data_IF_742982735494
#
_entry.id   IF_742982735494
#
_cell.length_a   1.000
_cell.length_b   1.000
_cell.length_c   1.000
_cell.angle_alpha   90.00
_cell.angle_beta   90.00
_cell.angle_gamma   90.00
#
_symmetry.space_group_name_H-M   'P 1'
#
loop_
_entity.id
_entity.type
_entity.pdbx_description
1 polymer ?
#
# COMPACT_ATOMS: atom_id res chain seq x y z
N UNK A 1 -9.31 -29.84 -4.06
CA UNK A 1 -8.15 -29.69 -5.26
C UNK A 1 -6.99 -28.65 -4.48
N UNK A 2 -5.61 -28.76 -4.58
CA UNK A 2 -4.83 -27.78 -4.35
C UNK A 2 -3.98 -27.27 -5.87
N UNK A 3 -5.30 -25.96 -6.10
CA UNK A 3 -4.26 -25.64 -6.87
C UNK A 3 -3.30 -25.21 -6.42
N UNK A 4 -1.60 -25.67 -7.21
CA UNK A 4 -0.59 -24.90 -6.70
C UNK A 4 -0.64 -23.87 -8.23
N UNK A 5 -1.54 -22.81 -7.39
CA UNK A 5 -1.02 -21.33 -7.64
C UNK A 5 0.48 -21.48 -8.22
N UNK A 6 0.99 -21.36 -8.95
CA UNK A 6 2.24 -21.06 -9.64
C UNK A 6 2.50 -19.68 -8.90
N UNK A 7 3.61 -20.40 -7.70
CA UNK A 7 4.04 -19.40 -6.48
C UNK A 7 4.81 -18.08 -7.11
N UNK A 8 4.91 -17.67 -6.65
CA UNK A 8 4.72 -15.96 -7.02
C UNK A 8 6.09 -16.23 -6.45
N UNK A 9 7.17 -15.76 -7.55
CA UNK A 9 9.24 -15.90 -7.78
C UNK A 9 9.57 -15.21 -6.69
N UNK A 10 8.80 -13.91 -6.74
CA UNK A 10 9.49 -12.67 -5.94
C UNK A 10 8.81 -12.02 -4.86
N UNK A 11 7.36 -12.53 -4.83
CA UNK A 11 6.62 -11.92 -3.50
C UNK A 11 6.54 -12.83 -2.33
N UNK A 12 6.80 -12.46 -1.33
CA UNK A 12 7.26 -13.58 -0.24
C UNK A 12 5.55 -13.72 0.58
N UNK A 13 5.90 -14.85 0.98
CA UNK A 13 4.55 -15.32 2.07
C UNK A 13 3.82 -14.50 3.01
N UNK A 14 4.42 -13.67 3.45
CA UNK A 14 4.20 -12.66 4.44
C UNK A 14 3.42 -11.28 4.05
N UNK A 15 3.78 -11.04 2.39
CA UNK A 15 3.39 -10.20 1.35
C UNK A 15 2.24 -10.24 1.09
N UNK A 16 2.13 -11.82 0.54
CA UNK A 16 0.84 -12.03 0.40
C UNK A 16 -0.23 -12.64 1.32
N UNK A 17 0.25 -12.72 2.53
CA UNK A 17 -0.88 -12.81 3.60
C UNK A 17 -1.41 -11.48 3.84
N UNK A 18 -0.44 -10.45 3.78
CA UNK A 18 -0.75 -8.90 4.23
C UNK A 18 -1.94 -8.80 2.99
N UNK A 19 -1.58 -8.44 1.49
CA UNK A 19 -2.89 -8.42 0.21
C UNK A 19 -4.12 -9.29 0.69
N UNK A 20 -4.06 -10.56 1.07
CA UNK A 20 -5.11 -11.10 1.99
C UNK A 20 -6.27 -10.92 2.88
N UNK A 21 -5.46 -9.96 4.04
CA UNK A 21 -5.96 -9.56 5.18
C UNK A 21 -6.35 -8.41 4.67
N UNK A 22 -6.14 -7.67 4.31
CA UNK A 22 -6.20 -6.13 3.61
C UNK A 22 -7.82 -6.50 2.93
N UNK A 23 -7.19 -7.49 1.83
CA UNK A 23 -8.89 -7.83 1.35
C UNK A 23 -9.73 -8.27 1.77
N UNK A 24 -9.61 -8.65 3.02
CA UNK A 24 -10.64 -9.30 3.85
C UNK A 24 -11.12 -8.59 4.74
N UNK A 25 -10.53 -7.62 5.34
CA UNK A 25 -10.79 -6.32 5.76
C UNK A 25 -11.66 -5.72 5.20
N UNK A 26 -11.59 -5.27 3.98
CA UNK A 26 -12.27 -4.14 3.16
C UNK A 26 -13.42 -4.91 2.74
N UNK A 27 -13.28 -6.24 1.94
CA UNK A 27 -14.34 -6.62 1.83
C UNK A 27 -15.74 -7.24 2.42
N UNK A 28 -14.90 -7.37 3.75
CA UNK A 28 -16.09 -8.17 5.08
C UNK A 28 -16.55 -7.30 5.45
N UNK A 29 -16.31 -5.99 5.22
CA UNK A 29 -16.82 -4.86 6.22
C UNK A 29 -17.99 -3.90 5.37
N UNK A 30 -18.89 -3.82 6.72
CA UNK A 30 -20.00 -2.87 6.16
C UNK A 30 -19.49 -1.02 5.71
N UNK A 31 -18.54 -1.01 6.12
CA UNK A 31 -17.67 0.61 5.59
C UNK A 31 -16.70 0.31 5.32
N UNK A 32 -16.31 -0.20 3.76
CA UNK A 32 -15.23 -0.39 3.31
C UNK A 32 -14.07 0.87 2.81
N UNK A 33 -14.96 2.01 2.74
CA UNK A 33 -14.13 3.53 2.55
C UNK A 33 -13.51 3.77 3.87
N UNK A 34 -13.86 3.53 5.33
CA UNK A 34 -13.50 3.17 6.82
C UNK A 34 -12.04 2.61 6.12
N UNK A 35 -11.96 1.61 6.06
CA UNK A 35 -11.50 0.34 6.09
C UNK A 35 -9.93 1.01 5.26
N UNK A 36 -9.90 1.77 3.86
CA UNK A 36 -9.31 2.41 2.95
C UNK A 36 -8.77 3.30 3.20
N UNK A 37 -9.59 4.36 4.50
CA UNK A 37 -8.67 5.80 4.58
C UNK A 37 -8.32 4.87 5.87
N UNK A 38 -7.68 4.27 6.55
CA UNK A 38 -7.27 3.43 7.94
C UNK A 38 -5.87 3.14 7.17
N UNK A 39 -6.15 2.50 6.35
CA UNK A 39 -4.70 2.15 5.38
C UNK A 39 -4.29 3.44 4.90
N UNK A 40 -4.86 3.74 4.18
CA UNK A 40 -3.93 4.86 3.08
C UNK A 40 -3.05 6.09 4.90
N UNK A 41 -3.92 6.42 5.54
CA UNK A 41 -3.44 6.64 6.59
C UNK A 41 -2.52 6.71 7.38
N UNK A 42 -2.17 5.34 7.98
CA UNK A 42 -1.56 4.36 8.23
C UNK A 42 -0.33 4.43 7.47
N UNK A 43 -0.12 4.77 6.84
CA UNK A 43 1.37 4.88 5.54
C UNK A 43 1.48 6.74 5.38
N UNK A 44 0.19 7.33 5.54
CA UNK A 44 0.79 8.39 5.53
C UNK A 44 0.39 9.07 4.33
N UNK A 45 -0.05 9.07 3.51
CA UNK A 45 -0.68 8.93 2.30
C UNK A 45 -1.66 10.42 2.53
N UNK A 46 -1.96 11.44 1.49
CA UNK A 46 -2.52 12.20 1.58
C UNK A 46 -4.05 11.90 0.65
N UNK A 47 -5.00 12.18 0.90
CA UNK A 47 -5.75 12.12 -0.53
C UNK A 47 -5.92 12.26 -1.94
N UNK A 48 -4.69 13.18 -2.40
CA UNK A 48 -4.11 13.53 -3.49
C UNK A 48 -3.49 12.82 -4.01
N UNK A 49 -2.30 11.93 -2.81
CA UNK A 49 -1.47 11.23 -3.53
C UNK A 49 -2.01 9.65 -3.73
N UNK A 50 -3.34 9.16 -2.77
CA UNK A 50 -3.66 8.19 -3.22
C UNK A 50 -4.31 8.73 -4.35
N UNK A 51 -5.15 9.59 -4.71
CA UNK A 51 -5.94 10.15 -6.36
C UNK A 51 -4.80 9.70 -7.31
N UNK A 52 -3.19 10.81 -7.30
CA UNK A 52 -2.56 10.01 -8.50
C UNK A 52 -2.28 8.64 -8.61
N UNK A 53 -2.24 7.92 -7.45
CA UNK A 53 -1.79 6.53 -7.27
C UNK A 53 -3.11 5.84 -7.94
N UNK A 54 -3.91 6.25 -8.12
CA UNK A 54 -5.30 5.44 -8.32
C UNK A 54 -5.75 6.14 -9.68
N UNK A 55 -5.29 7.39 -10.24
CA UNK A 55 -5.63 7.98 -11.65
C UNK A 55 -7.02 8.51 -10.98
N UNK A 56 -7.43 8.92 -9.84
CA UNK A 56 -8.82 9.35 -9.29
C UNK A 56 -8.58 11.15 -8.82
N UNK A 57 -9.63 12.01 -9.10
CA UNK A 57 -9.69 13.34 -8.44
C UNK A 57 -9.52 12.80 -6.93
N UNK A 58 -8.67 13.95 -6.10
CA UNK A 58 -8.98 13.49 -4.57
C UNK A 58 -10.17 13.71 -4.07
N UNK A 59 -11.21 14.54 -4.32
CA UNK A 59 -12.53 14.42 -4.44
C UNK A 59 -13.30 12.74 -4.01
N UNK A 60 -12.78 12.08 -5.49
CA UNK A 60 -13.98 10.54 -5.88
C UNK A 60 -12.89 10.14 -4.78
N UNK A 61 -11.52 10.01 -4.21
CA UNK A 61 -11.27 9.96 -3.34
C UNK A 61 -11.83 9.75 -1.81
N UNK A 62 -11.93 11.06 -1.18
CA UNK A 62 -12.58 11.40 0.14
C UNK A 62 -14.52 10.79 -0.22
N UNK A 63 -15.36 10.80 -1.68
CA UNK A 63 -16.36 10.14 -1.71
C UNK A 63 -16.62 8.73 -1.30
N UNK A 64 -14.82 7.86 -1.74
CA UNK A 64 -15.00 6.42 -1.38
C UNK A 64 -14.76 6.25 0.18
N UNK A 65 -13.99 7.31 0.73
CA UNK A 65 -13.71 7.14 1.84
C UNK A 65 -14.75 7.36 2.92
N UNK A 66 -15.52 8.23 2.64
CA UNK A 66 -16.85 8.04 3.50
C UNK A 66 -17.81 7.94 2.72
N UNK A 67 -18.14 6.66 1.93
CA UNK A 67 -18.96 5.95 1.74
C UNK A 67 -20.21 6.72 1.20
N UNK A 68 -19.58 7.89 0.41
CA UNK A 68 -20.69 8.32 -0.68
C UNK A 68 -20.99 7.71 -1.89
N UNK A 69 -19.37 7.35 -1.95
CA UNK A 69 -19.21 6.48 -3.46
C UNK A 69 -19.02 4.79 -2.94
N UNK A 70 -19.19 3.64 -3.20
CA UNK A 70 -18.85 2.33 -2.65
C UNK A 70 -17.80 1.99 -3.93
N UNK A 71 -16.41 1.37 -3.53
CA UNK A 71 -15.25 1.39 -4.38
C UNK A 71 -15.88 0.17 -5.02
N UNK A 72 -15.24 0.95 -6.50
CA UNK A 72 -14.95 -0.68 -7.38
C UNK A 72 -14.45 -1.75 -6.90
N UNK A 73 -14.71 -3.24 -7.55
CA UNK A 73 -13.70 -4.45 -7.48
C UNK A 73 -12.09 -3.91 -7.73
N UNK A 74 -12.29 -2.94 -9.17
CA UNK A 74 -10.98 -2.83 -9.97
C UNK A 74 -10.04 -1.52 -8.98
N UNK A 75 -10.70 -0.76 -8.44
CA UNK A 75 -10.17 0.01 -7.19
C UNK A 75 -9.50 -0.62 -6.09
N UNK A 76 -10.38 -1.26 -4.90
CA UNK A 76 -10.05 -2.29 -4.30
C UNK A 76 -8.92 -3.03 -5.14
N UNK A 77 -8.85 -3.99 -5.89
CA UNK A 77 -7.71 -4.59 -6.44
C UNK A 77 -6.64 -3.55 -6.34
N UNK A 78 -6.54 -2.53 -7.20
CA UNK A 78 -5.23 -1.46 -7.32
C UNK A 78 -4.94 -1.03 -6.10
N UNK A 79 -5.65 -0.91 -4.82
CA UNK A 79 -5.51 0.09 -3.95
C UNK A 79 -5.07 -1.06 -2.74
N UNK A 80 -5.19 -2.48 -2.97
CA UNK A 80 -4.15 -3.22 -2.28
C UNK A 80 -2.98 -3.61 -2.76
N UNK A 81 -2.82 -3.61 -3.91
CA UNK A 81 -1.53 -3.79 -4.78
C UNK A 81 -0.58 -2.98 -4.20
N UNK A 82 -1.19 -1.81 -4.58
CA UNK A 82 -0.36 -0.20 -3.76
C UNK A 82 0.05 0.24 -2.81
N UNK A 83 -0.76 -0.64 -1.41
CA UNK A 83 -0.19 -0.77 -0.47
C UNK A 83 0.49 -1.97 0.28
N UNK A 84 0.25 -3.06 -0.62
CA UNK A 84 1.23 -3.99 -0.12
C UNK A 84 2.77 -3.39 -0.83
N UNK A 85 2.80 -2.87 -1.82
CA UNK A 85 3.97 -2.52 -2.69
C UNK A 85 4.81 -1.64 -1.80
N UNK A 86 4.39 -0.50 -0.78
CA UNK A 86 4.32 0.24 0.09
C UNK A 86 5.15 -0.34 1.07
N UNK A 87 4.10 -1.29 1.97
CA UNK A 87 4.95 -1.65 2.79
C UNK A 87 5.98 -2.84 2.71
N UNK A 88 6.24 -3.83 1.42
CA UNK A 88 6.99 -4.29 0.82
C UNK A 88 8.78 -3.18 0.81
N UNK A 89 8.07 -1.85 0.87
CA UNK A 89 9.29 -1.00 0.26
C UNK A 89 10.25 -0.69 1.62
N UNK A 90 8.73 -0.12 2.38
CA UNK A 90 9.27 -0.10 4.08
C UNK A 90 9.78 -1.03 4.94
N UNK A 91 9.62 -2.37 4.66
CA UNK A 91 10.12 -3.54 5.36
C UNK A 91 11.95 -3.67 4.75
N UNK A 92 11.77 -3.27 3.08
CA UNK A 92 12.86 -3.66 2.61
C UNK A 92 13.91 -2.68 3.41
N UNK A 93 13.23 -1.32 2.89
CA UNK A 93 14.12 0.27 3.85
C UNK A 93 14.48 0.41 5.57
N UNK A 94 13.75 -0.95 6.16
CA UNK A 94 13.52 -1.24 7.33
C UNK A 94 15.00 -2.39 7.55
N UNK A 95 15.28 -3.17 6.89
CA UNK A 95 16.02 -4.58 6.89
C UNK A 95 17.72 -3.79 6.33
N UNK A 96 17.80 -3.23 4.91
CA UNK A 96 18.44 -2.92 4.65
C UNK A 96 18.95 -1.40 4.32
N UNK A 97 20.25 -1.44 4.22
CA UNK A 97 21.00 0.08 4.17
C UNK A 97 20.24 0.68 2.77
N UNK A 98 20.37 -0.19 1.67
CA UNK A 98 20.13 0.32 0.32
C UNK A 98 18.98 -0.68 -0.03
N UNK A 99 18.03 0.11 -0.84
CA UNK A 99 16.65 -0.39 -1.13
C UNK A 99 16.99 -1.48 -2.13
N UNK A 100 16.47 -3.04 -2.24
CA UNK A 100 16.64 -3.36 -3.59
C UNK A 100 15.90 -3.04 -4.88
N UNK A 101 15.66 -2.33 -5.76
CA UNK A 101 14.88 -1.81 -6.62
C UNK A 101 14.44 -3.12 -7.01
N UNK A 102 15.27 -3.74 -8.26
CA UNK A 102 15.11 -4.84 -8.92
C UNK A 102 14.06 -5.73 -8.43
N UNK A 103 14.17 -6.07 -6.97
CA UNK A 103 13.32 -6.98 -6.32
C UNK A 103 12.30 -6.41 -6.48
N UNK A 104 11.86 -5.16 -6.03
CA UNK A 104 10.43 -4.39 -6.01
C UNK A 104 9.72 -4.40 -7.37
N UNK A 105 10.40 -3.90 -8.54
CA UNK A 105 10.43 -3.90 -9.62
C UNK A 105 9.59 -5.49 -9.76
N UNK A 106 10.48 -6.45 -10.06
CA UNK A 106 9.76 -7.94 -9.99
C UNK A 106 8.46 -8.28 -9.20
N UNK A 107 7.96 -8.02 -7.84
CA UNK A 107 7.02 -7.82 -7.17
C UNK A 107 5.79 -7.17 -7.84
N UNK A 108 6.31 -5.64 -8.27
CA UNK A 108 5.47 -4.80 -8.70
C UNK A 108 4.91 -5.53 -10.38
N UNK A 109 5.61 -6.43 -11.09
CA UNK A 109 5.15 -7.71 -11.99
C UNK A 109 4.70 -8.19 -11.87
N UNK A 110 4.38 -8.88 -10.85
CA UNK A 110 3.94 -9.85 -10.48
C UNK A 110 2.18 -9.65 -10.11
N UNK A 111 2.11 -8.10 -9.02
CA UNK A 111 1.07 -8.10 -8.74
C UNK A 111 0.54 -7.43 -9.80
N UNK A 112 0.98 -6.86 -10.91
CA UNK A 112 0.14 -6.63 -12.27
C UNK A 112 0.58 -4.78 -12.08
N UNK A 113 0.99 -4.12 -11.03
CA UNK A 113 1.32 -2.84 -10.77
C UNK A 113 1.88 -2.61 -11.80
N UNK A 114 1.61 -0.82 -12.16
CA UNK A 114 2.62 -0.31 -13.12
C UNK A 114 3.94 0.18 -12.79
N UNK A 115 4.33 -0.20 -13.44
CA UNK A 115 5.86 -0.23 -13.45
C UNK A 115 6.05 1.66 -13.36
N UNK A 116 5.84 2.24 -14.37
CA UNK A 116 5.48 3.68 -14.74
C UNK A 116 5.42 4.45 -13.26
N UNK A 117 4.52 4.02 -11.88
CA UNK A 117 4.15 4.59 -10.62
C UNK A 117 5.12 4.17 -10.09
N UNK A 118 6.23 3.14 -10.10
CA UNK A 118 6.87 2.51 -9.24
C UNK A 118 7.85 3.43 -8.68
N UNK A 119 8.38 4.84 -9.13
CA UNK A 119 9.21 6.20 -8.47
C UNK A 119 8.34 6.88 -7.00
N UNK A 120 7.27 7.17 -7.93
CA UNK A 120 6.15 7.64 -6.79
C UNK A 120 5.69 6.63 -5.25
N UNK A 121 5.68 5.67 -5.57
CA UNK A 121 5.14 4.58 -4.92
C UNK A 121 6.65 4.42 -3.70
N UNK A 122 7.29 4.84 -4.87
CA UNK A 122 9.27 4.74 -3.68
C UNK A 122 9.28 5.71 -2.96
N UNK A 123 8.92 7.13 -3.88
CA UNK A 123 8.88 7.91 -2.85
C UNK A 123 8.24 7.99 -2.00
N UNK A 124 6.36 8.31 -1.85
CA UNK A 124 5.52 7.71 -0.99
C UNK A 124 6.23 6.84 0.37
N UNK A 125 6.77 5.70 0.30
CA UNK A 125 7.03 4.77 1.14
C UNK A 125 8.54 5.12 1.84
N UNK A 126 9.49 5.54 1.07
CA UNK A 126 10.40 6.43 2.18
C UNK A 126 10.11 7.42 3.09
N UNK A 127 9.59 8.48 2.77
CA UNK A 127 8.87 9.39 2.95
C UNK A 127 8.23 9.19 4.47
N UNK A 128 7.05 8.33 3.76
CA UNK A 128 6.56 7.58 4.95
C UNK A 128 7.02 7.07 6.36
N UNK A 129 8.24 6.27 6.07
CA UNK A 129 9.16 5.71 6.82
C UNK A 129 9.57 7.32 7.67
N UNK A 130 9.97 7.42 7.08
CA UNK A 130 11.42 8.59 7.60
C UNK A 130 10.70 9.55 8.50
N UNK A 131 9.28 9.98 8.38
CA UNK A 131 8.29 10.61 8.75
C UNK A 131 8.08 9.94 10.23
N UNK A 132 7.51 8.83 9.88
CA UNK A 132 7.20 8.00 11.74
C UNK A 132 8.48 8.23 12.44
N UNK A 133 10.09 7.45 11.66
CA UNK A 133 10.79 7.62 12.47
C UNK A 133 11.16 9.01 12.87
N UNK A 134 10.69 10.11 12.35
CA UNK A 134 11.34 11.32 13.00
C UNK A 134 10.22 11.81 13.91
N UNK A 135 8.87 10.63 14.13
CA UNK A 135 7.94 11.22 15.22
C UNK A 135 8.69 10.38 16.75
N UNK A 136 9.27 9.38 16.04
CA UNK A 136 9.74 7.92 17.43
C UNK A 136 10.67 9.15 18.35
N UNK A 137 11.43 9.65 17.28
CA UNK A 137 12.97 9.98 17.41
C UNK A 137 12.44 11.48 18.35
N UNK A 138 11.79 12.36 18.55
CA UNK A 138 10.73 13.22 19.22
C UNK A 138 10.53 13.00 20.27
N UNK A 139 9.40 12.06 20.13
CA UNK A 139 8.94 11.56 21.36
C UNK A 139 10.02 10.72 22.59
N UNK A 140 11.10 9.92 22.02
CA UNK A 140 12.07 9.54 23.17
C UNK A 140 13.00 11.01 23.46
N UNK A 141 13.42 12.13 22.69
CA UNK A 141 13.70 13.17 23.28
C UNK A 141 13.30 14.01 24.48
N UNK A 142 12.09 13.93 24.88
CA UNK A 142 11.21 14.52 25.54
C UNK A 142 11.20 13.66 26.90
N UNK A 143 11.51 12.48 26.95
CA UNK A 143 11.79 12.05 28.11
C UNK A 143 13.41 12.49 29.04
#
# INVERSE_FOLDING_TARGET
MKTTLKGFLYTPEWLASFEKDIAGEIILSQKPGEVIREYRTRYEMSQEELGELMELRRESISRIENGSVTPTFDFVKSFISAVALIEAIRVERTQNKEINVHLLENIARESRFSIEKLPFVLKLAVESYDKKLNKIRKSLKVK
#
